data_IF_924202561459
#
_entry.id   IF_924202561459
#
_cell.length_a   1.000
_cell.length_b   1.000
_cell.length_c   1.000
_cell.angle_alpha   90.00
_cell.angle_beta   90.00
_cell.angle_gamma   90.00
#
_symmetry.space_group_name_H-M   'P 1'
#
loop_
_entity.id
_entity.type
_entity.pdbx_description
1 polymer ?
#
# COMPACT_ATOMS: atom_id res chain seq x y z
N UNK A 1 -34.22 -11.38 4.38
CA UNK A 1 -33.24 -10.29 3.80
C UNK A 1 -31.91 -9.71 4.32
N UNK A 2 -31.18 -9.97 4.10
CA UNK A 2 -29.88 -9.82 4.81
C UNK A 2 -29.00 -8.69 3.76
N UNK A 3 -29.16 -7.51 3.59
CA UNK A 3 -28.67 -6.79 3.22
C UNK A 3 -27.76 -5.55 3.41
N UNK A 4 -26.68 -5.35 3.51
CA UNK A 4 -25.34 -3.70 3.51
C UNK A 4 -25.28 -3.42 4.67
N UNK A 5 -24.78 -4.28 5.40
CA UNK A 5 -23.32 -4.05 6.44
C UNK A 5 -22.34 -3.69 5.72
N UNK A 6 -21.55 -4.92 4.79
CA UNK A 6 -20.67 -4.77 4.61
C UNK A 6 -20.00 -4.05 3.62
N UNK A 7 -20.91 -4.00 2.13
CA UNK A 7 -20.87 -3.01 0.96
C UNK A 7 -20.60 -1.50 1.42
N UNK A 8 -21.54 -0.65 2.57
CA UNK A 8 -21.22 0.16 2.72
C UNK A 8 -19.86 0.33 3.67
N UNK A 9 -19.18 -0.36 4.49
CA UNK A 9 -18.01 -0.23 4.97
C UNK A 9 -17.02 -0.56 4.20
N UNK A 10 -17.16 -0.82 3.17
CA UNK A 10 -16.03 -1.42 1.96
C UNK A 10 -16.11 0.10 0.78
N UNK A 11 -17.78 0.71 0.49
CA UNK A 11 -17.61 1.64 0.12
C UNK A 11 -16.61 3.29 0.78
N UNK A 12 -16.97 3.08 1.77
CA UNK A 12 -16.11 3.74 2.84
C UNK A 12 -14.87 3.94 2.87
N UNK A 13 -14.16 2.70 3.06
CA UNK A 13 -12.83 2.36 3.13
C UNK A 13 -12.38 2.54 1.65
N UNK A 14 -12.49 2.82 0.42
CA UNK A 14 -12.46 2.76 -1.02
C UNK A 14 -12.32 4.25 -0.82
N UNK A 15 -13.14 4.86 -0.64
CA UNK A 15 -13.16 6.65 -0.44
C UNK A 15 -12.47 7.11 0.22
N UNK A 16 -11.56 6.84 1.15
CA UNK A 16 -10.55 6.91 2.06
C UNK A 16 -9.02 6.78 1.27
N UNK A 17 -8.81 6.27 0.10
CA UNK A 17 -7.77 6.07 -0.55
C UNK A 17 -7.63 7.06 -1.62
N UNK A 18 -6.76 8.03 -2.03
CA UNK A 18 -6.26 8.71 -2.83
C UNK A 18 -5.83 7.75 -4.38
N UNK A 19 -4.83 7.00 -3.83
CA UNK A 19 -4.16 5.93 -4.77
C UNK A 19 -4.24 4.50 -4.20
N UNK A 20 -4.05 3.56 -5.31
CA UNK A 20 -3.94 2.56 -4.93
C UNK A 20 -2.64 1.84 -6.12
N UNK A 21 -1.88 1.08 -5.09
CA UNK A 21 -0.55 0.42 -6.44
C UNK A 21 -0.79 -0.98 -5.83
N UNK A 22 -0.21 -1.67 -6.67
CA UNK A 22 0.15 -3.39 -6.28
C UNK A 22 1.69 -3.15 -6.31
N UNK A 23 2.23 -3.63 -5.05
CA UNK A 23 3.43 -3.40 -4.40
C UNK A 23 4.18 -5.20 -4.69
N UNK A 24 5.70 -5.63 -4.63
CA UNK A 24 6.02 -6.59 -4.87
C UNK A 24 6.99 -6.36 -4.09
N UNK A 25 7.30 -6.68 -2.87
CA UNK A 25 8.60 -6.85 -1.85
C UNK A 25 9.37 -8.62 -2.07
N UNK A 26 11.15 -7.63 -2.94
CA UNK A 26 11.85 -9.12 -2.92
C UNK A 26 13.38 -8.30 -2.42
N UNK A 27 14.33 -9.06 -1.96
CA UNK A 27 15.54 -8.21 -2.39
C UNK A 27 16.21 -8.40 -3.41
N UNK A 28 15.76 -8.62 -4.36
CA UNK A 28 16.54 -8.52 -5.50
C UNK A 28 16.55 -7.51 -6.62
N UNK A 29 15.34 -6.41 -6.21
CA UNK A 29 14.72 -4.96 -7.27
C UNK A 29 16.31 -4.25 -7.85
N UNK A 30 16.67 -3.79 -6.62
CA UNK A 30 17.95 -3.37 -6.41
C UNK A 30 18.75 -3.77 -7.54
N UNK A 31 19.20 -4.97 -7.24
CA UNK A 31 20.06 -5.93 -8.37
C UNK A 31 19.49 -5.97 -9.39
N UNK A 32 18.28 -6.07 -9.99
CA UNK A 32 17.36 -6.34 -11.34
C UNK A 32 17.19 -4.69 -12.10
N UNK A 33 17.50 -3.47 -11.21
CA UNK A 33 16.86 -2.37 -11.85
C UNK A 33 17.03 -2.03 -13.24
N UNK A 34 18.15 -2.33 -13.55
CA UNK A 34 18.36 -2.27 -14.85
C UNK A 34 17.58 -3.36 -16.28
N UNK A 35 17.62 -4.23 -15.74
CA UNK A 35 16.60 -5.34 -16.31
C UNK A 35 15.12 -5.24 -16.32
N UNK A 36 14.28 -4.69 -14.95
CA UNK A 36 13.14 -3.90 -14.62
C UNK A 36 13.03 -2.82 -15.75
N UNK A 37 14.00 -1.76 -15.80
CA UNK A 37 13.74 -0.79 -16.90
C UNK A 37 13.87 -1.38 -18.12
N UNK A 38 14.49 -1.88 -18.58
CA UNK A 38 14.43 -2.48 -20.26
C UNK A 38 13.05 -2.60 -20.61
N UNK A 39 12.57 -4.12 -19.28
CA UNK A 39 10.66 -4.85 -19.77
C UNK A 39 9.89 -3.59 -19.42
N UNK A 40 10.32 -2.76 -18.47
CA UNK A 40 8.60 -2.35 -17.92
C UNK A 40 8.68 -0.42 -18.39
N UNK A 41 10.00 -0.35 -18.97
CA UNK A 41 10.30 1.18 -18.94
C UNK A 41 10.85 1.98 -18.11
N UNK A 42 11.13 3.35 -18.18
CA UNK A 42 11.72 4.02 -16.93
C UNK A 42 10.70 3.95 -15.98
N UNK A 43 10.86 3.84 -14.52
CA UNK A 43 10.36 4.31 -13.47
C UNK A 43 9.81 5.41 -13.51
N UNK A 44 8.49 6.14 -13.25
CA UNK A 44 7.99 7.72 -12.77
C UNK A 44 8.92 8.13 -11.60
N UNK A 45 9.06 6.82 -10.89
CA UNK A 45 9.90 7.34 -9.29
C UNK A 45 10.50 6.19 -8.85
N UNK A 46 12.35 6.35 -8.87
CA UNK A 46 13.16 5.52 -8.20
C UNK A 46 13.91 6.02 -7.11
N UNK A 47 14.45 5.44 -5.55
CA UNK A 47 15.36 5.73 -5.01
C UNK A 47 16.47 5.43 -5.39
N UNK A 48 16.84 4.80 -6.24
CA UNK A 48 18.19 4.15 -6.78
C UNK A 48 18.42 3.15 -5.88
N UNK A 49 17.98 2.76 -5.26
CA UNK A 49 18.38 1.44 -3.94
C UNK A 49 17.28 0.48 -3.27
N UNK A 50 16.41 -0.20 -4.75
CA UNK A 50 15.72 -1.28 -4.74
C UNK A 50 14.02 -0.84 -4.35
N UNK A 51 13.79 0.56 -4.39
CA UNK A 51 12.47 1.49 -4.94
C UNK A 51 12.09 1.60 -5.91
N UNK A 52 11.51 1.44 -6.66
CA UNK A 52 10.57 1.84 -8.19
C UNK A 52 9.25 1.69 -8.39
N UNK A 53 8.71 2.50 -8.72
CA UNK A 53 7.01 2.48 -9.15
C UNK A 53 7.46 3.25 -10.84
N UNK A 54 6.53 1.63 -11.83
CA UNK A 54 6.45 1.12 -12.85
C UNK A 54 4.91 1.66 -12.87
N UNK A 55 4.26 2.95 -13.39
CA UNK A 55 2.72 3.05 -12.51
C UNK A 55 1.97 2.71 -11.39
N UNK A 56 1.00 1.31 -11.84
CA UNK A 56 0.59 0.93 -11.04
C UNK A 56 1.06 0.04 -10.44
N UNK A 57 2.18 -0.70 -10.58
CA UNK A 57 3.12 -1.28 -10.14
C UNK A 57 4.21 -0.85 -9.36
N UNK A 58 4.33 -1.37 -8.12
CA UNK A 58 5.51 -0.73 -7.06
C UNK A 58 6.60 -2.12 -6.51
N UNK A 59 7.91 -1.89 -7.15
CA UNK A 59 8.98 -2.90 -6.82
C UNK A 59 9.64 -2.57 -5.64
N UNK A 60 10.02 -3.16 -4.43
CA UNK A 60 10.63 -2.95 -2.88
C UNK A 60 10.96 -3.64 -2.34
N UNK A 61 12.68 -3.48 -2.35
CA UNK A 61 13.48 -4.30 -1.10
C UNK A 61 13.01 -4.54 -0.14
N UNK A 62 12.25 -3.08 0.48
CA UNK A 62 11.84 -3.30 1.53
C UNK A 62 11.08 -4.49 2.48
N UNK A 63 11.28 -4.35 3.67
CA UNK A 63 10.57 -6.10 4.25
C UNK A 63 9.35 -5.98 4.54
N UNK A 64 8.42 -7.03 3.94
CA UNK A 64 7.05 -6.83 4.27
C UNK A 64 6.40 -7.90 3.84
N UNK A 65 5.14 -7.85 3.26
CA UNK A 65 4.15 -9.41 2.16
C UNK A 65 4.95 -8.74 1.43
N UNK A 66 5.37 -10.28 0.87
CA UNK A 66 5.69 -10.30 -0.95
C UNK A 66 4.63 -9.66 -1.81
N UNK A 67 3.30 -9.62 -1.65
CA UNK A 67 2.31 -9.02 -2.81
C UNK A 67 1.66 -8.32 -1.88
N UNK A 68 1.41 -6.78 -1.65
CA UNK A 68 0.72 -5.84 -0.94
C UNK A 68 0.02 -4.67 -2.01
N UNK A 69 -1.18 -4.40 -1.20
CA UNK A 69 -1.78 -3.24 -1.88
C UNK A 69 -1.15 -2.12 -1.38
N UNK A 70 -0.44 -0.83 -2.35
CA UNK A 70 0.25 0.45 -1.45
C UNK A 70 -0.91 1.21 -1.75
N UNK A 71 -1.61 1.96 -1.14
CA UNK A 71 -2.50 2.83 -0.40
C UNK A 71 -2.42 4.04 0.14
N UNK A 72 -2.21 5.32 -0.90
CA UNK A 72 -1.94 6.59 -0.41
C UNK A 72 -3.32 6.94 0.53
N UNK A 73 -3.53 7.73 1.63
CA UNK A 73 -4.43 8.20 2.16
C UNK A 73 -3.92 9.50 2.90
N UNK A 74 -4.52 10.44 3.00
CA UNK A 74 -4.32 12.00 3.77
C UNK A 74 -5.10 11.49 5.98
N UNK A 75 -5.82 10.44 5.87
CA UNK A 75 -5.93 10.08 7.20
C UNK A 75 -6.19 8.46 7.66
N UNK A 76 -5.28 8.26 8.33
CA UNK A 76 -4.65 6.93 8.68
C UNK A 76 -5.60 6.30 9.60
N UNK A 77 -5.72 7.41 10.79
CA UNK A 77 -7.33 7.24 11.50
C UNK A 77 -8.41 7.02 11.21
N UNK A 78 -9.26 7.06 10.33
CA UNK A 78 -10.20 6.56 9.38
C UNK A 78 -10.37 5.55 8.76
N UNK A 79 -8.62 5.12 8.12
CA UNK A 79 -8.78 4.09 7.81
C UNK A 79 -8.67 3.19 8.64
N UNK A 80 -8.09 2.94 9.71
CA UNK A 80 -8.09 2.26 10.71
C UNK A 80 -9.53 1.92 11.21
N UNK A 81 -10.26 2.90 11.50
CA UNK A 81 -11.67 2.64 11.77
C UNK A 81 -12.56 2.33 10.95
N UNK A 82 -12.16 2.56 9.49
CA UNK A 82 -13.30 1.67 8.59
C UNK A 82 -12.74 0.40 8.41
N UNK A 83 -11.32 -0.10 8.42
CA UNK A 83 -10.55 -1.78 8.00
C UNK A 83 -11.44 -2.17 9.48
N UNK A 84 -11.25 -1.65 10.65
CA UNK A 84 -11.84 -2.24 11.71
C UNK A 84 -12.99 -2.91 11.93
N UNK A 85 -14.13 -1.91 11.14
CA UNK A 85 -15.41 -2.07 11.32
C UNK A 85 -15.82 -3.26 10.25
N UNK A 86 -14.38 -3.15 9.17
CA UNK A 86 -15.04 -4.58 8.24
C UNK A 86 -14.57 -6.09 8.94
N UNK A 87 -13.60 -6.09 10.39
CA UNK A 87 -13.14 -7.30 11.24
C UNK A 87 -12.02 -7.75 10.49
N UNK A 88 -11.11 -6.25 10.12
CA UNK A 88 -9.57 -6.93 9.50
C UNK A 88 -8.63 -6.61 10.71
N UNK A 89 -7.65 -7.13 10.54
CA UNK A 89 -6.62 -6.56 11.35
C UNK A 89 -5.82 -5.62 10.99
N UNK A 90 -5.72 -4.52 11.91
CA UNK A 90 -4.90 -3.30 11.66
C UNK A 90 -4.12 -3.38 12.82
N UNK A 91 -2.89 -3.38 11.96
CA UNK A 91 -1.55 -3.29 12.46
C UNK A 91 -1.01 -2.02 13.45
N UNK A 92 0.06 -2.12 14.07
CA UNK A 92 0.92 -0.79 14.24
C UNK A 92 1.19 0.13 13.62
N UNK A 93 0.83 1.57 13.42
CA UNK A 93 1.51 2.62 12.35
C UNK A 93 3.31 2.68 12.93
N UNK A 94 3.65 2.76 11.58
CA UNK A 94 5.16 2.56 11.77
C UNK A 94 5.48 3.83 10.56
N UNK A 95 6.83 4.38 11.33
CA UNK A 95 6.99 5.93 11.28
C UNK A 95 8.39 5.23 9.89
N UNK A 96 7.86 5.77 8.44
CA UNK A 96 9.55 6.00 7.95
C UNK A 96 9.76 7.31 7.49
N UNK A 97 10.61 7.41 6.73
CA UNK A 97 11.51 8.64 6.74
C UNK A 97 10.82 10.17 5.76
N UNK A 98 9.18 9.40 5.05
CA UNK A 98 9.12 10.44 4.25
C UNK A 98 7.53 9.93 4.55
N UNK A 99 6.57 9.43 5.44
CA UNK A 99 5.58 8.75 5.14
C UNK A 99 5.06 7.79 6.52
N UNK A 100 3.91 7.67 7.04
CA UNK A 100 3.68 6.85 8.19
C UNK A 100 3.00 5.82 7.68
N UNK A 101 3.28 4.57 7.89
CA UNK A 101 2.93 3.20 7.09
C UNK A 101 2.21 2.75 8.18
N UNK A 102 0.43 1.65 7.73
CA UNK A 102 -0.59 1.35 8.76
C UNK A 102 -0.67 -0.29 7.58
N UNK A 103 0.19 -1.54 8.51
CA UNK A 103 -0.42 -2.78 7.84
C UNK A 103 -2.09 -3.01 8.27
N UNK A 104 -2.68 -3.34 7.59
CA UNK A 104 -3.83 -3.86 6.98
C UNK A 104 -3.98 -5.29 6.61
N UNK A 105 -5.03 -6.62 7.16
CA UNK A 105 -4.91 -7.84 6.67
C UNK A 105 -6.39 -8.03 6.71
N UNK A 106 -6.98 -8.54 5.76
CA UNK A 106 -8.20 -8.83 5.88
C UNK A 106 -8.01 -10.20 6.33
N UNK A 107 -9.60 -10.42 7.00
CA UNK A 107 -9.39 -12.48 7.06
C UNK A 107 -9.58 -13.10 6.01
N UNK A 108 -9.28 -12.80 4.46
CA UNK A 108 -9.18 -13.47 3.04
C UNK A 108 -7.99 -13.76 3.21
N UNK A 109 -6.95 -12.93 3.62
CA UNK A 109 -5.11 -12.63 3.92
C UNK A 109 -4.54 -11.11 2.48
N UNK A 110 -5.85 -10.83 2.13
CA UNK A 110 -5.53 -9.45 1.29
C UNK A 110 -4.55 -8.47 2.20
N UNK A 111 -3.20 -8.40 1.91
CA UNK A 111 -2.21 -7.18 3.00
C UNK A 111 -2.48 -5.83 1.98
N UNK A 112 -2.61 -4.55 2.80
CA UNK A 112 -2.62 -3.47 2.39
C UNK A 112 -1.94 -2.93 3.29
N UNK A 113 -1.04 -2.13 3.07
CA UNK A 113 0.11 -0.95 3.61
C UNK A 113 -0.73 0.89 3.21
N UNK A 114 -1.62 1.20 3.86
CA UNK A 114 -1.89 2.31 3.83
C UNK A 114 -0.99 3.09 4.07
N UNK A 115 -0.74 4.09 3.52
CA UNK A 115 0.40 5.34 4.29
C UNK A 115 -0.32 6.56 4.00
N UNK A 116 0.48 7.51 4.59
CA UNK A 116 0.49 9.24 4.73
C UNK A 116 1.72 9.50 4.72
N UNK A 117 2.20 10.81 3.54
CA UNK A 117 3.02 11.49 3.61
C UNK A 117 3.10 12.47 4.72
N UNK A 118 4.32 12.68 5.40
CA UNK A 118 4.86 13.02 6.74
C UNK A 118 4.66 15.13 6.27
N UNK A 119 4.64 15.31 4.76
CA UNK A 119 4.22 16.33 4.44
C UNK A 119 3.55 16.61 3.32
N UNK A 120 2.22 16.76 3.65
CA UNK A 120 1.60 17.47 2.15
C UNK A 120 2.09 18.15 1.04
N UNK A 121 2.28 17.28 -0.36
CA UNK A 121 2.67 17.68 -0.84
C UNK A 121 1.50 19.25 -1.61
#
# INVERSE_FOLDING_TARGET
MTEVGGARGASALAGLFEKVKVMHSSRQWAEAEHDLAAVLGEPAFSDGNGWAAFGSVVLSDESGPEWSLLAKTSDLEAVAVAAADLNWHVGEPVEGAHETRLPLTSSAGLSIVAYSPLHAA
#
